data_IF_986971783558
#
_entry.id   IF_986971783558
#
_cell.length_a   1.000
_cell.length_b   1.000
_cell.length_c   1.000
_cell.angle_alpha   90.00
_cell.angle_beta   90.00
_cell.angle_gamma   90.00
#
_symmetry.space_group_name_H-M   'P 1'
#
loop_
_entity.id
_entity.type
_entity.pdbx_description
1 polymer ?
#
# COMPACT_ATOMS: atom_id res chain seq x y z
N UNK A 1 -22.35 -29.31 28.13
CA UNK A 1 -22.26 -28.73 26.32
C UNK A 1 -21.33 -27.29 27.25
N UNK A 2 -22.57 -26.75 27.08
CA UNK A 2 -22.05 -24.73 27.23
C UNK A 2 -20.64 -24.62 28.46
N UNK A 3 -20.81 -25.80 29.71
CA UNK A 3 -19.66 -25.96 30.86
C UNK A 3 -18.32 -26.69 29.73
N UNK A 4 -18.24 -27.16 28.93
CA UNK A 4 -17.18 -27.54 28.33
C UNK A 4 -16.32 -26.69 27.08
N UNK A 5 -17.38 -25.47 27.29
CA UNK A 5 -16.42 -24.67 25.87
C UNK A 5 -16.02 -23.18 26.84
N UNK A 6 -15.94 -23.55 28.46
CA UNK A 6 -15.25 -22.62 29.13
C UNK A 6 -15.38 -21.45 28.90
N UNK A 7 -14.21 -20.94 28.78
CA UNK A 7 -14.14 -19.28 28.32
C UNK A 7 -13.56 -18.45 27.07
N UNK A 8 -14.20 -19.98 26.08
CA UNK A 8 -14.06 -19.46 24.61
C UNK A 8 -15.39 -18.54 23.98
N UNK A 9 -15.16 -17.52 23.59
CA UNK A 9 -15.75 -16.48 23.18
C UNK A 9 -16.32 -16.63 21.22
N UNK A 10 -17.06 -17.67 21.45
CA UNK A 10 -17.65 -17.91 19.85
C UNK A 10 -19.46 -17.00 19.85
N UNK A 11 -19.41 -16.51 18.58
CA UNK A 11 -20.64 -16.32 18.02
C UNK A 11 -21.90 -17.44 18.82
N UNK A 12 -21.57 -18.60 18.39
CA UNK A 12 -22.53 -19.56 19.01
C UNK A 12 -22.48 -19.91 20.21
N UNK A 13 -21.28 -19.69 20.82
CA UNK A 13 -21.46 -20.12 22.55
C UNK A 13 -21.96 -18.62 22.71
N UNK A 14 -21.84 -17.62 22.44
CA UNK A 14 -22.65 -16.41 23.07
C UNK A 14 -24.38 -16.63 22.77
N UNK A 15 -24.87 -17.30 21.63
CA UNK A 15 -26.34 -17.33 21.42
C UNK A 15 -26.42 -18.47 22.26
N UNK A 16 -25.72 -19.53 22.33
CA UNK A 16 -26.20 -20.57 23.17
C UNK A 16 -26.56 -20.06 24.60
N UNK A 17 -25.98 -19.14 25.16
CA UNK A 17 -25.74 -18.76 26.61
C UNK A 17 -27.41 -17.95 26.07
N UNK A 18 -27.55 -17.03 25.33
CA UNK A 18 -28.63 -16.65 25.09
C UNK A 18 -29.70 -17.26 25.39
N UNK A 19 -29.93 -18.43 24.36
CA UNK A 19 -30.94 -18.80 24.52
C UNK A 19 -31.27 -19.74 25.96
N UNK A 20 -30.79 -20.29 26.46
CA UNK A 20 -30.45 -20.94 27.82
C UNK A 20 -31.25 -19.41 28.73
N UNK A 21 -31.04 -18.17 28.81
CA UNK A 21 -31.65 -17.26 29.36
C UNK A 21 -33.21 -17.14 29.14
N UNK A 22 -33.49 -17.06 28.14
CA UNK A 22 -34.62 -17.12 27.09
C UNK A 22 -35.53 -18.41 27.51
N UNK A 23 -35.28 -19.51 27.21
CA UNK A 23 -35.63 -21.34 27.61
C UNK A 23 -35.81 -21.47 28.44
N UNK A 24 -34.71 -21.27 29.09
CA UNK A 24 -33.98 -22.19 30.22
C UNK A 24 -32.88 -23.12 29.94
N UNK A 25 -32.51 -23.68 31.02
CA UNK A 25 -31.11 -24.38 30.79
C UNK A 25 -31.45 -25.77 29.92
N UNK A 26 -32.85 -26.44 30.34
CA UNK A 26 -32.83 -27.78 29.51
C UNK A 26 -32.70 -27.40 28.23
N UNK A 27 -33.00 -26.95 27.42
CA UNK A 27 -32.71 -26.61 26.04
C UNK A 27 -31.76 -26.86 25.60
N UNK A 28 -30.47 -26.75 26.10
CA UNK A 28 -29.35 -27.04 25.59
C UNK A 28 -28.58 -27.79 26.12
N UNK A 29 -29.59 -28.95 26.94
CA UNK A 29 -29.08 -30.08 27.40
C UNK A 29 -29.01 -30.79 26.47
N UNK A 30 -29.63 -31.27 25.19
CA UNK A 30 -29.68 -31.71 23.97
C UNK A 30 -28.01 -31.35 23.20
N UNK A 31 -27.56 -32.83 23.29
CA UNK A 31 -26.53 -32.78 21.67
C UNK A 31 -27.45 -32.45 20.49
N UNK A 32 -26.74 -31.04 20.06
CA UNK A 32 -27.33 -30.60 18.25
C UNK A 32 -28.18 -29.78 18.76
N UNK A 33 -28.09 -28.52 19.46
CA UNK A 33 -29.23 -27.45 19.60
C UNK A 33 -28.17 -26.43 18.21
N UNK A 34 -29.18 -26.36 17.21
CA UNK A 34 -29.03 -25.54 15.86
C UNK A 34 -28.65 -24.17 16.80
N UNK A 35 -27.64 -23.22 16.82
CA UNK A 35 -27.52 -22.28 17.23
C UNK A 35 -27.94 -21.01 16.21
N UNK A 36 -29.34 -21.11 15.76
CA UNK A 36 -29.77 -19.79 14.56
C UNK A 36 -29.58 -18.27 14.94
N UNK A 37 -28.70 -17.74 14.95
CA UNK A 37 -28.46 -16.19 15.66
C UNK A 37 -28.37 -14.93 14.38
N UNK A 38 -28.55 -14.15 14.64
CA UNK A 38 -28.37 -12.67 13.48
C UNK A 38 -27.29 -11.86 14.20
N UNK A 39 -26.72 -10.90 13.69
CA UNK A 39 -25.51 -9.73 14.77
C UNK A 39 -26.58 -8.83 14.52
N UNK A 40 -26.49 -7.95 15.36
CA UNK A 40 -27.39 -6.23 15.81
C UNK A 40 -26.30 -5.57 16.15
N UNK A 41 -26.70 -4.48 15.47
CA UNK A 41 -26.06 -3.47 14.98
C UNK A 41 -25.72 -2.87 16.77
N UNK A 42 -26.29 -3.00 18.07
CA UNK A 42 -26.07 -2.24 19.47
C UNK A 42 -25.54 -3.48 20.17
N UNK A 43 -24.70 -3.27 20.97
CA UNK A 43 -23.99 -1.99 20.92
C UNK A 43 -23.01 -1.62 20.15
N UNK A 44 -22.64 -0.73 19.79
CA UNK A 44 -21.69 -0.49 18.88
C UNK A 44 -20.15 -0.48 19.05
N UNK A 45 -20.03 -0.61 20.22
CA UNK A 45 -18.66 -0.96 20.91
C UNK A 45 -18.42 -2.24 21.09
N UNK A 46 -19.23 -3.22 21.20
CA UNK A 46 -19.00 -4.57 21.49
C UNK A 46 -18.69 -5.49 20.39
N UNK A 47 -17.63 -6.58 20.60
CA UNK A 47 -17.30 -8.00 19.75
C UNK A 47 -18.57 -8.18 19.49
N UNK A 48 -18.32 -8.63 17.87
CA UNK A 48 -19.11 -9.26 17.03
C UNK A 48 -20.19 -10.39 17.97
N UNK A 49 -19.33 -11.17 18.40
CA UNK A 49 -19.39 -12.42 19.31
C UNK A 49 -20.58 -12.16 20.32
N UNK A 50 -20.77 -10.98 20.77
CA UNK A 50 -21.58 -10.51 21.92
C UNK A 50 -22.95 -9.51 21.19
N UNK A 51 -22.78 -9.66 19.90
CA UNK A 51 -23.87 -9.12 19.53
C UNK A 51 -24.78 -10.04 18.54
N UNK A 52 -24.05 -11.03 18.56
CA UNK A 52 -25.05 -12.40 18.50
C UNK A 52 -26.66 -12.66 19.12
N UNK A 53 -27.35 -12.58 18.05
CA UNK A 53 -28.98 -12.43 18.81
C UNK A 53 -29.74 -14.09 17.97
N UNK A 54 -29.92 -14.61 18.93
CA UNK A 54 -30.89 -16.10 18.85
C UNK A 54 -32.30 -15.72 18.05
N UNK A 55 -32.54 -16.27 16.63
CA UNK A 55 -33.63 -16.07 15.93
C UNK A 55 -34.50 -16.33 16.70
N UNK A 56 -34.76 -17.22 17.29
CA UNK A 56 -36.00 -17.63 18.00
C UNK A 56 -36.91 -16.58 19.36
N UNK A 57 -36.23 -15.46 19.17
CA UNK A 57 -36.62 -14.15 19.84
C UNK A 57 -37.72 -13.93 18.95
N UNK A 58 -37.31 -13.59 17.72
CA UNK A 58 -38.04 -13.18 17.05
C UNK A 58 -39.61 -13.29 16.67
N UNK A 59 -39.97 -15.18 17.25
CA UNK A 59 -41.28 -16.02 17.20
C UNK A 59 -42.11 -15.63 18.15
N UNK A 60 -40.90 -15.13 19.78
CA UNK A 60 -41.66 -15.06 20.86
C UNK A 60 -42.75 -13.99 21.15
N UNK A 61 -43.90 -13.74 22.03
CA UNK A 61 -44.72 -12.83 22.01
C UNK A 61 -43.28 -11.60 22.54
N UNK A 62 -44.61 -10.63 22.56
CA UNK A 62 -43.82 -9.07 22.33
C UNK A 62 -43.12 -8.25 23.64
N UNK A 63 -44.26 -9.06 24.52
CA UNK A 63 -43.50 -8.57 25.91
C UNK A 63 -42.16 -9.58 26.66
N UNK A 64 -42.03 -10.75 26.13
CA UNK A 64 -40.71 -11.50 26.28
C UNK A 64 -39.55 -11.19 25.37
N UNK A 65 -39.86 -10.79 23.99
CA UNK A 65 -39.06 -10.31 22.91
C UNK A 65 -38.75 -9.04 23.71
N UNK A 66 -39.39 -8.04 23.50
CA UNK A 66 -39.25 -6.29 24.28
C UNK A 66 -38.16 -6.92 25.58
N UNK A 67 -38.18 -7.15 26.29
CA UNK A 67 -37.49 -7.95 27.52
C UNK A 67 -36.27 -8.17 27.62
N UNK A 68 -36.46 -9.23 26.97
CA UNK A 68 -34.75 -9.76 26.79
C UNK A 68 -33.72 -8.72 25.94
N UNK A 69 -34.70 -8.20 24.81
CA UNK A 69 -34.01 -7.25 23.44
C UNK A 69 -33.34 -6.10 24.06
N UNK A 70 -33.97 -5.93 25.42
CA UNK A 70 -33.36 -4.28 26.37
C UNK A 70 -32.62 -4.95 26.60
N UNK A 71 -31.83 -6.18 27.45
CA UNK A 71 -30.97 -6.49 28.20
C UNK A 71 -29.81 -6.55 27.19
N UNK A 72 -30.15 -7.58 25.99
CA UNK A 72 -29.32 -8.01 24.77
C UNK A 72 -28.60 -6.53 24.23
N UNK A 73 -29.45 -5.37 23.87
CA UNK A 73 -28.86 -4.94 23.27
C UNK A 73 -28.19 -3.64 24.11
N UNK A 74 -28.70 -3.69 25.45
CA UNK A 74 -28.37 -2.45 26.18
C UNK A 74 -29.22 -1.66 26.14
N UNK A 75 -30.38 -1.47 25.91
CA UNK A 75 -31.40 0.27 25.22
C UNK A 75 -32.52 -0.20 26.36
N UNK A 76 -32.68 1.05 26.76
CA UNK A 76 -33.58 1.11 28.03
C UNK A 76 -35.39 1.47 27.51
N UNK A 77 -35.23 2.26 25.88
CA UNK A 77 -36.63 2.05 24.94
C UNK A 77 -36.49 1.50 23.54
N UNK A 78 -37.47 0.08 24.06
CA UNK A 78 -37.50 -0.70 23.35
C UNK A 78 -39.21 -1.09 22.68
N UNK A 79 -39.20 0.26 22.33
CA UNK A 79 -40.87 0.29 22.24
C UNK A 79 -40.94 -0.02 20.35
N UNK A 80 -41.75 -1.07 20.23
CA UNK A 80 -41.75 -1.18 18.79
C UNK A 80 -40.26 -1.12 17.22
N UNK A 81 -39.50 -2.03 18.18
CA UNK A 81 -38.66 -2.31 17.13
C UNK A 81 -38.52 -3.06 16.36
N UNK A 82 -38.38 -2.65 14.71
CA UNK A 82 -38.25 -3.64 13.57
C UNK A 82 -37.36 -4.54 13.76
N UNK A 83 -36.96 -5.55 13.32
CA UNK A 83 -36.07 -6.17 12.75
C UNK A 83 -34.97 -5.99 11.89
N UNK A 84 -35.57 -5.06 11.18
CA UNK A 84 -34.61 -4.18 9.63
C UNK A 84 -33.66 -2.97 10.85
N UNK A 85 -34.20 -2.76 12.28
CA UNK A 85 -33.23 -1.12 12.64
C UNK A 85 -32.33 -2.24 13.83
N UNK A 86 -32.75 -3.17 13.85
CA UNK A 86 -31.61 -4.28 15.02
C UNK A 86 -30.63 -4.98 14.37
N UNK A 87 -30.61 -5.04 13.01
CA UNK A 87 -29.60 -5.60 12.28
C UNK A 87 -28.33 -4.91 11.38
N UNK A 88 -27.25 -5.46 12.13
CA UNK A 88 -25.85 -5.26 11.62
C UNK A 88 -26.07 -5.11 9.77
N UNK A 89 -26.34 -4.21 9.16
CA UNK A 89 -26.13 -4.09 7.20
C UNK A 89 -25.03 -4.19 7.37
N UNK A 90 -24.06 -3.29 7.80
CA UNK A 90 -22.63 -3.27 7.81
C UNK A 90 -21.85 -4.17 7.74
N UNK A 91 -22.40 -4.79 8.85
CA UNK A 91 -21.77 -6.38 8.74
C UNK A 91 -22.22 -7.20 7.83
N UNK A 92 -23.12 -7.32 7.64
CA UNK A 92 -23.72 -8.16 6.27
C UNK A 92 -23.00 -7.60 4.85
N UNK A 93 -23.27 -6.69 4.28
CA UNK A 93 -23.05 -5.80 3.41
C UNK A 93 -20.89 -6.05 3.10
N UNK A 94 -20.30 -5.96 4.19
CA UNK A 94 -19.07 -6.01 4.23
C UNK A 94 -18.69 -7.75 4.03
N UNK A 95 -19.43 -8.89 4.86
CA UNK A 95 -19.21 -10.24 4.08
C UNK A 95 -19.73 -10.46 2.86
N UNK A 96 -20.83 -9.98 2.33
CA UNK A 96 -21.62 -9.66 0.85
C UNK A 96 -20.39 -9.32 0.03
N UNK A 97 -20.06 -8.77 0.13
CA UNK A 97 -18.46 -7.81 -0.80
C UNK A 97 -17.54 -8.34 -0.87
N UNK A 98 -16.97 -8.96 0.28
CA UNK A 98 -15.85 -10.05 0.29
C UNK A 98 -16.09 -11.54 -0.42
N UNK A 99 -17.28 -11.65 -0.20
CA UNK A 99 -17.66 -13.29 -1.20
C UNK A 99 -17.75 -12.34 -2.76
N UNK A 100 -18.35 -10.75 -3.12
CA UNK A 100 -18.68 -10.90 -4.48
C UNK A 100 -16.79 -10.61 -5.11
N UNK A 101 -16.22 -9.81 -4.08
CA UNK A 101 -14.77 -9.78 -4.61
C UNK A 101 -13.52 -10.90 -5.06
N UNK A 102 -14.22 -11.72 -4.38
CA UNK A 102 -13.61 -13.15 -4.65
C UNK A 102 -14.14 -14.09 -5.43
N UNK A 103 -15.18 -13.96 -5.84
CA UNK A 103 -15.84 -15.04 -6.88
C UNK A 103 -16.06 -14.54 -8.31
N UNK A 104 -16.41 -12.70 -8.27
CA UNK A 104 -16.36 -11.64 -9.30
C UNK A 104 -15.35 -10.74 -9.37
N UNK A 105 -15.06 -9.94 -8.81
CA UNK A 105 -14.27 -8.55 -9.30
C UNK A 105 -13.04 -8.90 -9.30
N UNK A 106 -12.08 -10.03 -8.30
CA UNK A 106 -10.49 -9.88 -8.29
C UNK A 106 -10.40 -11.07 -9.90
N UNK A 107 -11.16 -12.28 -9.97
CA UNK A 107 -10.94 -12.47 -11.00
C UNK A 107 -11.25 -12.23 -12.52
N UNK A 108 -12.20 -11.03 -12.34
CA UNK A 108 -12.05 -10.16 -13.82
C UNK A 108 -10.88 -9.35 -13.41
N UNK A 109 -10.61 -8.69 -12.86
CA UNK A 109 -8.99 -7.68 -13.11
C UNK A 109 -7.98 -8.51 -13.29
N UNK A 110 -7.80 -9.90 -12.82
CA UNK A 110 -7.02 -10.55 -13.13
C UNK A 110 -6.94 -11.09 -14.79
N UNK A 111 -7.76 -11.16 -15.17
CA UNK A 111 -8.12 -11.32 -16.66
C UNK A 111 -8.37 -9.81 -17.48
N UNK A 112 -7.89 -8.71 -16.90
CA UNK A 112 -8.05 -7.57 -17.35
C UNK A 112 -9.15 -6.78 -17.80
N UNK A 113 -10.16 -7.44 -17.60
CA UNK A 113 -11.73 -6.71 -17.50
C UNK A 113 -12.00 -5.77 -16.58
N UNK A 114 -12.47 -5.14 -17.26
CA UNK A 114 -13.60 -3.74 -16.32
C UNK A 114 -14.13 -4.44 -14.64
N UNK A 115 -14.25 -3.67 -14.00
CA UNK A 115 -14.81 -4.04 -12.80
C UNK A 115 -16.52 -4.31 -13.34
N UNK A 116 -17.25 -5.42 -13.17
CA UNK A 116 -18.40 -5.75 -13.52
C UNK A 116 -19.78 -5.48 -13.02
N UNK A 117 -19.57 -4.73 -11.75
CA UNK A 117 -19.85 -4.63 -10.30
C UNK A 117 -19.56 -3.45 -9.97
N UNK A 118 -19.57 -1.85 -10.39
CA UNK A 118 -19.06 -0.40 -9.92
C UNK A 118 -19.77 -0.72 -8.08
N UNK A 119 -20.51 -1.07 -7.51
CA UNK A 119 -21.00 -0.59 -6.36
C UNK A 119 -19.85 -1.17 -5.47
N UNK A 120 -19.43 -2.47 -5.86
CA UNK A 120 -18.36 -3.46 -4.91
C UNK A 120 -16.90 -2.71 -5.28
N UNK A 121 -16.01 -1.89 -5.20
CA UNK A 121 -14.67 -1.57 -5.50
C UNK A 121 -14.29 -3.44 -5.41
N UNK A 122 -12.96 -2.58 -5.76
CA UNK A 122 -11.76 -3.92 -6.02
C UNK A 122 -10.94 -3.51 -4.57
N UNK A 123 -10.44 -4.75 -3.18
CA UNK A 123 -9.79 -4.08 -2.73
C UNK A 123 -8.94 -3.39 -2.90
N UNK A 124 -8.28 -2.17 -2.21
CA UNK A 124 -6.69 -1.41 -1.97
C UNK A 124 -5.65 -2.01 -2.59
N UNK A 125 -5.26 -3.16 -1.98
CA UNK A 125 -3.78 -3.85 -2.92
C UNK A 125 -4.08 -3.97 -4.21
N UNK A 126 -5.26 -4.26 -4.84
CA UNK A 126 -5.50 -4.67 -6.03
C UNK A 126 -5.95 -3.55 -6.72
N UNK A 127 -6.73 -2.26 -6.37
CA UNK A 127 -6.56 -1.31 -6.81
C UNK A 127 -5.29 -0.77 -7.48
N UNK A 128 -4.51 -0.02 -6.27
CA UNK A 128 -3.20 0.11 -6.99
C UNK A 128 -2.59 -0.30 -7.39
N UNK A 129 -2.37 -1.68 -7.43
CA UNK A 129 -1.67 -2.38 -8.67
C UNK A 129 -2.25 -2.17 -10.17
N UNK A 130 -3.30 -2.22 -10.15
CA UNK A 130 -4.24 -1.90 -11.65
C UNK A 130 -3.90 -0.57 -11.91
N UNK A 131 -3.64 0.58 -11.08
CA UNK A 131 -3.56 2.10 -11.49
C UNK A 131 -2.23 2.12 -11.72
N UNK A 132 -1.15 1.38 -11.28
CA UNK A 132 0.23 1.28 -11.53
C UNK A 132 0.38 0.51 -12.55
N UNK A 133 -0.27 -0.56 -13.14
CA UNK A 133 0.02 -0.57 -14.21
C UNK A 133 -0.29 0.01 -15.49
N UNK A 134 -1.50 0.70 -15.24
CA UNK A 134 -2.04 1.61 -16.69
C UNK A 134 -1.70 3.21 -16.30
N UNK A 135 -0.58 3.30 -15.46
CA UNK A 135 0.15 4.43 -15.51
C UNK A 135 0.40 4.47 -17.04
N UNK A 136 0.52 6.03 -17.44
CA UNK A 136 1.36 6.56 -18.35
C UNK A 136 3.37 6.48 -18.25
N UNK A 137 3.10 7.07 -16.77
CA UNK A 137 4.43 7.02 -16.56
C UNK A 137 4.66 6.20 -15.52
N UNK A 138 5.58 4.68 -15.63
CA UNK A 138 5.62 3.95 -15.18
C UNK A 138 7.67 4.68 -14.34
N UNK A 139 7.47 4.19 -13.29
CA UNK A 139 9.10 4.64 -13.09
C UNK A 139 9.56 3.16 -12.83
N UNK A 140 10.56 2.50 -13.99
CA UNK A 140 11.62 1.61 -13.98
C UNK A 140 12.31 1.23 -13.00
N UNK A 141 11.99 -0.21 -12.02
CA UNK A 141 13.10 0.03 -11.13
C UNK A 141 14.78 -0.34 -11.98
N UNK A 142 15.38 0.22 -10.90
CA UNK A 142 16.99 0.69 -11.54
C UNK A 142 17.54 -0.38 -11.93
N UNK A 143 16.88 -1.91 -11.00
CA UNK A 143 17.40 -2.82 -11.21
C UNK A 143 17.29 -3.39 -13.05
N UNK A 144 15.93 -3.36 -13.55
CA UNK A 144 15.18 -3.68 -14.51
C UNK A 144 16.43 -2.71 -15.64
N UNK A 145 17.18 -1.87 -15.33
CA UNK A 145 17.87 -0.89 -16.40
C UNK A 145 19.42 -1.30 -16.35
N UNK A 146 19.89 -2.32 -15.38
CA UNK A 146 20.73 -2.97 -15.40
C UNK A 146 20.91 -4.01 -15.42
N UNK A 147 20.29 -5.45 -16.55
CA UNK A 147 20.41 -6.07 -16.78
C UNK A 147 22.01 -6.18 -17.50
N UNK A 148 23.28 -7.25 -17.29
CA UNK A 148 24.33 -7.55 -17.71
C UNK A 148 23.70 -7.85 -19.10
N UNK A 149 24.55 -7.24 -20.04
CA UNK A 149 24.05 -8.45 -21.70
C UNK A 149 25.19 -9.30 -21.14
N UNK A 150 24.77 -10.46 -22.16
CA UNK A 150 25.41 -11.83 -21.69
C UNK A 150 26.42 -11.43 -23.19
N UNK A 151 27.76 -11.53 -22.88
CA UNK A 151 28.71 -11.84 -23.99
C UNK A 151 28.83 -11.86 -25.58
N UNK A 152 27.46 -13.22 -25.25
CA UNK A 152 27.01 -14.16 -26.29
C UNK A 152 26.63 -13.05 -27.61
N UNK A 153 25.89 -12.01 -27.42
CA UNK A 153 24.84 -11.69 -28.29
C UNK A 153 26.17 -10.48 -29.12
N UNK A 154 27.01 -10.59 -28.99
CA UNK A 154 28.00 -9.59 -29.24
C UNK A 154 29.41 -10.37 -30.90
N UNK A 155 28.96 -11.46 -30.91
CA UNK A 155 29.51 -12.59 -31.69
C UNK A 155 28.38 -12.70 -33.42
N UNK A 156 27.84 -12.09 -33.05
CA UNK A 156 26.78 -12.50 -34.51
C UNK A 156 26.51 -11.99 -35.51
N UNK A 157 27.10 -10.49 -35.27
CA UNK A 157 27.43 -9.17 -36.69
C UNK A 157 28.09 -8.20 -36.87
N UNK A 158 29.87 -8.95 -37.45
CA UNK A 158 30.38 -8.62 -38.27
C UNK A 158 31.18 -8.99 -38.47
N UNK A 159 30.83 -9.76 -39.48
CA UNK A 159 31.57 -10.12 -40.66
C UNK A 159 32.03 -9.17 -41.70
N UNK A 160 33.33 -8.32 -42.39
CA UNK A 160 33.54 -7.23 -43.33
C UNK A 160 33.58 -6.12 -42.40
N UNK A 161 34.92 -5.75 -42.02
CA UNK A 161 36.01 -4.50 -42.51
C UNK A 161 37.03 -4.57 -41.61
N UNK A 162 38.24 -5.04 -42.36
CA UNK A 162 39.32 -4.41 -43.14
C UNK A 162 40.45 -4.45 -41.86
N UNK A 163 41.81 -5.46 -42.23
CA UNK A 163 43.03 -4.24 -42.04
C UNK A 163 43.99 -4.98 -40.73
N UNK A 164 44.53 -6.29 -40.82
CA UNK A 164 45.77 -6.48 -40.69
C UNK A 164 46.53 -5.53 -40.56
N UNK A 165 46.90 -5.07 -39.30
CA UNK A 165 48.69 -5.27 -38.17
C UNK A 165 48.48 -5.90 -37.43
N UNK A 166 48.81 -7.02 -37.43
CA UNK A 166 50.12 -8.02 -36.48
C UNK A 166 51.09 -7.33 -36.74
N UNK A 167 51.09 -6.81 -35.55
CA UNK A 167 53.16 -6.19 -35.17
C UNK A 167 53.70 -7.40 -34.70
N UNK A 168 55.30 -7.64 -34.80
CA UNK A 168 55.47 -9.04 -34.22
C UNK A 168 56.63 -8.66 -33.42
N UNK A 169 57.68 -9.34 -32.41
CA UNK A 169 57.80 -9.13 -31.55
C UNK A 169 57.67 -8.48 -29.89
N UNK A 170 57.21 -9.15 -28.88
CA UNK A 170 57.78 -9.83 -28.12
C UNK A 170 57.19 -10.18 -26.78
N UNK A 171 56.94 -11.35 -26.57
CA UNK A 171 57.81 -11.85 -25.34
C UNK A 171 57.36 -12.22 -23.66
N UNK A 172 56.58 -12.84 -22.92
CA UNK A 172 56.47 -13.15 -22.16
C UNK A 172 54.80 -13.14 -21.23
N UNK A 173 54.47 -14.26 -21.15
CA UNK A 173 53.65 -14.60 -20.49
C UNK A 173 54.31 -14.59 -18.93
N UNK A 174 54.30 -15.27 -17.73
CA UNK A 174 52.80 -14.48 -17.71
C UNK A 174 53.42 -13.86 -15.79
N UNK A 175 53.00 -12.94 -14.83
CA UNK A 175 53.21 -12.47 -13.71
C UNK A 175 51.96 -11.86 -12.55
N UNK A 176 51.55 -12.91 -11.97
CA UNK A 176 50.18 -12.50 -11.11
C UNK A 176 50.70 -11.95 -10.30
N UNK A 177 50.45 -10.44 -10.35
CA UNK A 177 50.81 -9.27 -9.08
C UNK A 177 48.53 -8.66 -8.63
N UNK A 178 48.97 -9.18 -7.16
CA UNK A 178 47.98 -8.66 -6.43
C UNK A 178 47.79 -7.05 -6.56
N UNK A 179 46.30 -6.17 -7.00
CA UNK A 179 46.18 -5.21 -6.51
C UNK A 179 45.37 -4.94 -4.90
N UNK A 180 45.54 -4.75 -4.66
CA UNK A 180 45.00 -4.64 -3.12
C UNK A 180 43.34 -3.44 -2.81
N UNK A 181 42.51 -4.35 -2.52
CA UNK A 181 41.19 -3.42 -2.27
C UNK A 181 41.06 -2.20 -1.73
N UNK A 182 40.72 -1.47 -2.16
CA UNK A 182 40.73 -0.04 -1.13
C UNK A 182 39.69 0.02 -0.48
N UNK A 183 39.14 0.47 0.33
CA UNK A 183 38.29 0.94 1.75
C UNK A 183 37.52 1.77 1.36
N UNK A 184 35.94 0.81 1.80
CA UNK A 184 34.78 1.10 1.84
C UNK A 184 34.80 2.28 2.42
N UNK A 185 34.14 3.39 1.75
CA UNK A 185 33.85 5.08 2.84
C UNK A 185 32.15 4.90 2.58
N UNK A 186 31.78 4.38 3.91
CA UNK A 186 30.29 3.83 4.73
C UNK A 186 29.82 5.98 4.15
N UNK A 187 29.59 6.47 3.87
CA UNK A 187 28.34 7.80 4.11
C UNK A 187 27.28 7.73 4.47
N UNK A 188 26.91 7.41 5.88
CA UNK A 188 25.53 7.67 6.26
C UNK A 188 24.97 8.73 5.51
N UNK A 189 23.84 8.62 4.75
CA UNK A 189 22.61 9.83 4.85
C UNK A 189 21.77 9.43 5.26
N UNK A 190 21.55 10.86 6.38
CA UNK A 190 20.23 11.22 7.36
C UNK A 190 19.34 11.72 5.85
N UNK A 191 18.43 11.10 6.10
CA UNK A 191 17.23 11.84 5.26
C UNK A 191 16.94 12.55 5.44
N UNK A 192 17.28 14.18 4.98
CA UNK A 192 16.23 15.02 4.64
C UNK A 192 15.36 14.98 4.34
N UNK A 193 13.97 15.52 4.64
CA UNK A 193 12.83 15.95 3.69
C UNK A 193 12.96 16.79 2.71
N UNK A 194 13.06 17.74 1.51
CA UNK A 194 13.39 18.52 0.38
C UNK A 194 11.57 18.80 1.00
N UNK A 195 11.95 20.29 1.22
CA UNK A 195 10.41 20.97 0.99
C UNK A 195 10.65 21.70 -0.31
N UNK A 196 9.97 22.29 -1.63
CA UNK A 196 10.35 22.34 -2.41
C UNK A 196 9.64 24.20 -2.63
N UNK A 197 9.51 24.61 -1.11
CA UNK A 197 9.39 26.38 -1.00
C UNK A 197 10.56 27.03 -1.52
N UNK A 198 12.03 26.17 -0.80
CA UNK A 198 13.11 26.84 -1.30
C UNK A 198 14.04 26.68 -2.78
N UNK A 199 13.70 25.88 -3.50
CA UNK A 199 14.27 25.71 -4.65
C UNK A 199 13.62 27.31 -6.08
N UNK A 200 12.85 27.48 -5.33
CA UNK A 200 12.28 28.95 -6.06
C UNK A 200 12.54 30.18 -5.34
N UNK A 201 13.50 29.95 -4.54
CA UNK A 201 13.88 31.74 -3.93
C UNK A 201 15.09 31.54 -4.09
N UNK A 202 16.15 30.44 -4.50
CA UNK A 202 17.95 30.36 -4.38
C UNK A 202 17.78 30.74 -5.98
N UNK A 203 16.57 30.33 -6.82
CA UNK A 203 16.54 30.32 -8.23
C UNK A 203 16.46 31.89 -8.81
N UNK A 204 16.03 32.51 -8.31
CA UNK A 204 15.57 34.27 -8.07
C UNK A 204 17.15 35.24 -7.60
N UNK A 205 17.87 35.06 -6.81
CA UNK A 205 18.63 35.43 -6.50
C UNK A 205 20.19 35.38 -7.60
N UNK A 206 20.24 34.57 -7.53
CA UNK A 206 22.01 34.70 -8.50
C UNK A 206 21.04 35.57 -10.20
N UNK A 207 20.01 35.29 -10.45
CA UNK A 207 19.58 35.95 -11.97
C UNK A 207 19.80 37.47 -11.77
N UNK A 208 19.31 38.25 -10.75
CA UNK A 208 19.18 39.64 -9.88
C UNK A 208 20.71 40.05 -10.61
N UNK A 209 21.98 39.24 -9.78
CA UNK A 209 23.21 39.45 -9.51
C UNK A 209 24.43 39.15 -11.16
N UNK A 210 23.59 38.05 -12.34
CA UNK A 210 24.19 37.99 -12.88
C UNK A 210 23.79 38.27 -14.43
N UNK A 211 22.21 38.44 -14.21
CA UNK A 211 22.00 38.92 -15.55
C UNK A 211 20.89 37.56 -15.94
N UNK A 212 20.49 37.46 -17.75
CA UNK A 212 19.73 36.33 -17.99
C UNK A 212 21.08 35.57 -18.57
N UNK A 213 20.91 33.94 -18.37
CA UNK A 213 22.02 33.19 -18.80
C UNK A 213 22.42 33.37 -20.75
N UNK A 214 23.81 33.34 -20.79
CA UNK A 214 23.67 33.64 -22.41
C UNK A 214 23.54 32.28 -23.30
N UNK A 215 23.07 32.38 -24.27
CA UNK A 215 22.69 31.29 -25.22
C UNK A 215 23.77 30.62 -25.04
N UNK A 216 23.72 29.07 -25.70
CA UNK A 216 24.50 28.17 -25.86
C UNK A 216 24.75 28.25 -27.26
N UNK A 217 25.67 29.13 -27.54
CA UNK A 217 25.68 29.68 -29.06
C UNK A 217 26.90 28.49 -30.34
N UNK A 218 27.34 28.61 -30.92
CA UNK A 218 27.72 27.43 -31.75
C UNK A 218 29.05 27.88 -32.25
N UNK A 219 30.20 29.03 -31.60
CA UNK A 219 31.30 29.39 -31.75
C UNK A 219 31.92 29.21 -30.51
N UNK A 220 33.30 28.61 -30.98
CA UNK A 220 34.01 28.57 -29.37
C UNK A 220 34.73 29.53 -28.73
N UNK A 221 34.12 31.48 -29.11
CA UNK A 221 33.79 32.15 -28.18
C UNK A 221 32.64 32.33 -27.58
N UNK A 222 31.58 32.08 -28.02
CA UNK A 222 30.48 31.95 -27.41
C UNK A 222 30.19 31.19 -26.04
N UNK A 223 31.06 30.00 -26.19
CA UNK A 223 30.58 28.34 -25.30
C UNK A 223 32.23 29.72 -23.98
N UNK A 224 33.34 29.95 -24.27
CA UNK A 224 33.85 30.30 -23.60
C UNK A 224 32.79 31.39 -22.61
N UNK A 225 32.20 32.15 -22.84
CA UNK A 225 31.32 33.37 -22.36
C UNK A 225 30.09 32.77 -21.46
N UNK A 226 29.89 31.13 -22.20
CA UNK A 226 28.93 30.76 -21.48
C UNK A 226 29.57 29.88 -20.49
N UNK A 227 30.28 29.10 -20.90
CA UNK A 227 31.64 28.42 -19.35
C UNK A 227 31.72 29.83 -18.44
N UNK A 228 32.34 30.47 -18.55
CA UNK A 228 32.18 31.57 -17.63
C UNK A 228 31.12 32.28 -16.78
N UNK A 229 30.25 32.10 -17.43
CA UNK A 229 28.98 32.52 -16.73
C UNK A 229 28.79 31.33 -15.76
N UNK A 230 28.83 29.81 -16.53
CA UNK A 230 28.32 29.31 -15.19
C UNK A 230 29.36 28.79 -14.19
N UNK A 231 30.50 29.01 -14.95
CA UNK A 231 31.71 29.14 -13.03
C UNK A 231 31.32 30.28 -11.98
N UNK A 232 30.93 31.58 -12.69
CA UNK A 232 30.06 32.03 -11.54
C UNK A 232 29.24 32.11 -10.84
N UNK A 233 28.21 31.57 -11.79
CA UNK A 233 26.51 30.93 -11.15
C UNK A 233 27.07 29.85 -9.93
N UNK A 234 27.84 29.14 -10.44
CA UNK A 234 28.28 28.01 -9.28
C UNK A 234 28.79 28.46 -8.30
N UNK A 235 29.41 28.75 -8.16
CA UNK A 235 30.32 29.90 -7.08
C UNK A 235 29.32 30.34 -5.97
N UNK A 236 28.78 31.38 -6.84
CA UNK A 236 27.44 32.01 -6.01
C UNK A 236 26.64 31.01 -5.29
N UNK A 237 26.01 29.76 -5.96
CA UNK A 237 25.33 28.95 -5.41
C UNK A 237 26.18 28.06 -4.34
N UNK A 238 27.30 28.13 -4.51
CA UNK A 238 28.15 27.26 -3.42
C UNK A 238 28.07 27.97 -2.00
N UNK A 239 28.67 29.25 -2.67
CA UNK A 239 28.18 30.37 -1.19
C UNK A 239 27.32 30.47 -0.18
N UNK A 240 25.96 30.17 -1.16
CA UNK A 240 24.78 30.39 -0.76
C UNK A 240 24.66 28.76 0.29
N UNK A 241 25.30 28.17 0.36
CA UNK A 241 24.83 26.13 0.39
C UNK A 241 26.09 26.40 1.46
N UNK A 242 27.03 27.32 1.44
CA UNK A 242 28.16 27.45 3.00
C UNK A 242 27.54 28.29 4.00
N UNK A 243 26.47 29.42 3.46
CA UNK A 243 26.02 30.11 4.73
C UNK A 243 24.80 29.16 5.63
N UNK A 244 25.26 28.82 6.88
CA UNK A 244 24.36 28.91 7.80
C UNK A 244 22.94 29.45 8.04
N UNK A 245 21.85 28.46 7.71
CA UNK A 245 20.64 29.52 7.70
C UNK A 245 20.68 29.82 9.23
N UNK A 246 20.69 31.57 9.22
CA UNK A 246 20.45 32.27 10.92
C UNK A 246 18.77 32.56 11.06
N UNK A 247 18.33 31.35 11.21
CA UNK A 247 16.92 31.36 12.18
C UNK A 247 16.67 32.70 13.27
N UNK A 248 16.77 33.50 12.70
CA UNK A 248 15.46 34.91 13.40
C UNK A 248 13.81 34.31 13.31
#
# INVERSE_FOLDING_TARGET
>A
MLSEYGEQKSTSISTAKRLAEFLGEDVIKDKGLCCRFVIANVPRDAPVTERAIPLAIFQSEQSIRNHYLRKWLRVSTVDNLDIREILDWNYYIERFNSCIQKIITIPAALQNIRNPVPRVPHPDWLHKRLVEKNSLYKQKRITDVFNSIDKQTLMDNNEERLAVTNDIEDIGEPTKSSIKFAKKITTKTLKRKRDEANDKTLTRQWRIVLGPPPAFGQTAGQHIKWLTYQKRKWELQNEQRQQPSVTS
#
